data_IF_276372346286
#
_entry.id   IF_276372346286
#
_cell.length_a   1.000
_cell.length_b   1.000
_cell.length_c   1.000
_cell.angle_alpha   90.00
_cell.angle_beta   90.00
_cell.angle_gamma   90.00
#
_symmetry.space_group_name_H-M   'P 1'
#
loop_
_entity.id
_entity.type
_entity.pdbx_description
1 polymer ?
#
# COMPACT_ATOMS: atom_id res chain seq x y z
N UNK A 1 -23.08 -12.27 -7.82
CA UNK A 1 -22.24 -11.37 -7.95
C UNK A 1 -20.47 -11.59 -8.45
N UNK A 2 -19.83 -11.37 -8.90
CA UNK A 2 -18.58 -11.44 -9.24
C UNK A 2 -17.66 -11.46 -8.04
N UNK A 3 -16.98 -12.29 -7.41
CA UNK A 3 -15.95 -12.43 -6.37
C UNK A 3 -14.93 -11.23 -6.28
N UNK A 4 -14.72 -10.44 -7.72
CA UNK A 4 -13.68 -9.49 -8.06
C UNK A 4 -14.32 -7.79 -7.51
N UNK A 5 -15.84 -7.99 -7.18
CA UNK A 5 -16.43 -6.60 -7.06
C UNK A 5 -16.71 -6.33 -5.46
N UNK A 6 -16.42 -7.68 -4.74
CA UNK A 6 -16.45 -7.62 -2.93
C UNK A 6 -15.61 -6.65 -2.51
N UNK A 7 -16.14 -5.84 -1.51
CA UNK A 7 -15.14 -5.12 -0.47
C UNK A 7 -14.07 -5.59 -0.16
N UNK A 8 -14.06 -7.03 0.14
CA UNK A 8 -12.98 -7.33 0.73
C UNK A 8 -11.82 -7.85 -0.05
N UNK A 9 -12.03 -7.51 -1.39
CA UNK A 9 -11.11 -7.41 -2.37
C UNK A 9 -9.81 -6.22 -2.55
N UNK A 10 -9.92 -5.42 -1.67
CA UNK A 10 -9.44 -4.08 -1.19
C UNK A 10 -8.32 -4.55 -0.45
N UNK A 11 -7.96 -5.34 0.63
CA UNK A 11 -7.51 -5.94 1.57
C UNK A 11 -6.56 -7.04 0.97
N UNK A 12 -7.23 -8.17 0.30
CA UNK A 12 -6.87 -9.24 -0.78
C UNK A 12 -6.21 -8.59 -1.50
N UNK A 13 -6.25 -7.47 -2.45
CA UNK A 13 -4.94 -6.90 -3.45
C UNK A 13 -3.88 -6.68 -2.71
N UNK A 14 -4.41 -5.71 -1.57
CA UNK A 14 -3.07 -5.12 -0.83
C UNK A 14 -2.35 -5.92 0.21
N UNK A 15 -2.74 -7.36 0.48
CA UNK A 15 -1.69 -8.11 1.01
C UNK A 15 -0.79 -9.01 0.10
N UNK A 16 -1.39 -9.06 -1.54
CA UNK A 16 -0.75 -9.65 -2.53
C UNK A 16 0.33 -8.77 -3.00
N UNK A 17 0.22 -8.01 -2.91
CA UNK A 17 0.94 -6.85 -2.97
C UNK A 17 2.00 -6.78 -2.30
N UNK A 18 1.97 -6.75 -0.80
CA UNK A 18 2.66 -6.57 -0.14
C UNK A 18 3.75 -7.41 0.85
N UNK A 19 2.77 -9.03 -0.34
CA UNK A 19 4.32 -10.09 -0.15
C UNK A 19 5.09 -10.29 -1.00
N UNK A 20 5.37 -9.40 -2.52
CA UNK A 20 5.94 -9.25 -3.15
C UNK A 20 7.38 -8.33 -1.95
N UNK A 21 6.76 -7.02 -1.81
CA UNK A 21 7.20 -5.93 -0.94
C UNK A 21 7.82 -6.93 0.06
N UNK A 22 7.36 -7.81 1.06
CA UNK A 22 8.28 -8.56 2.15
C UNK A 22 8.92 -9.34 1.97
N UNK A 23 9.09 -9.86 0.79
CA UNK A 23 10.03 -11.12 0.28
C UNK A 23 11.23 -9.91 -0.42
N UNK A 24 11.04 -9.37 -0.99
CA UNK A 24 12.09 -8.76 -1.80
C UNK A 24 12.63 -7.70 -1.20
N UNK A 25 12.25 -6.90 -0.93
CA UNK A 25 12.69 -5.38 0.07
C UNK A 25 13.81 -5.92 0.52
N UNK A 26 14.15 -6.79 1.82
CA UNK A 26 15.46 -6.64 2.36
C UNK A 26 16.17 -7.43 1.90
N UNK A 27 16.04 -8.56 0.35
CA UNK A 27 17.07 -8.47 -0.15
C UNK A 27 17.64 -7.90 -1.39
N UNK A 28 16.46 -6.90 -2.31
CA UNK A 28 17.01 -6.25 -3.05
C UNK A 28 17.68 -4.53 -2.26
N UNK A 29 17.71 -4.51 -0.91
CA UNK A 29 18.78 -3.55 -0.15
C UNK A 29 19.93 -3.97 -0.08
N UNK A 30 20.24 -5.72 0.54
CA UNK A 30 21.43 -5.93 0.36
C UNK A 30 21.81 -6.19 -1.25
N UNK A 31 21.39 -6.20 -2.07
CA UNK A 31 21.98 -6.87 -3.42
C UNK A 31 22.42 -5.33 -4.29
N UNK A 32 21.62 -4.27 -3.60
CA UNK A 32 21.83 -2.70 -4.11
C UNK A 32 22.45 -1.85 -3.08
N UNK A 33 22.63 -2.42 -1.79
CA UNK A 33 23.00 -0.91 -0.78
C UNK A 33 23.84 -0.20 -1.13
N UNK A 34 25.19 -0.33 -2.02
CA UNK A 34 26.24 0.71 -2.56
C UNK A 34 25.13 2.25 -3.58
N UNK A 35 24.30 1.55 -4.48
CA UNK A 35 23.43 2.22 -5.41
C UNK A 35 22.53 2.71 -4.39
N UNK A 36 21.71 2.21 -2.98
CA UNK A 36 20.90 2.81 -2.42
C UNK A 36 21.56 4.19 -1.81
N UNK A 37 23.06 4.36 -1.44
CA UNK A 37 23.50 5.34 -0.45
C UNK A 37 23.68 5.93 -1.53
N UNK A 38 23.87 6.35 -2.64
CA UNK A 38 23.68 7.02 -3.68
C UNK A 38 22.43 8.19 -3.38
N UNK A 39 21.20 7.33 -3.08
CA UNK A 39 20.03 8.02 -3.03
C UNK A 39 19.73 9.35 -1.87
N UNK A 40 19.45 10.46 -1.60
CA UNK A 40 18.87 11.59 -0.75
C UNK A 40 17.86 11.06 0.39
N UNK A 41 16.96 10.19 -0.14
CA UNK A 41 15.34 9.52 0.55
C UNK A 41 16.04 8.01 0.14
N UNK A 42 15.66 7.53 1.53
CA UNK A 42 16.01 5.64 1.64
C UNK A 42 14.22 5.40 0.63
N UNK A 43 14.36 4.69 -0.01
CA UNK A 43 13.48 3.52 -0.78
C UNK A 43 13.06 2.75 0.71
N UNK A 44 11.67 2.63 0.43
CA UNK A 44 10.84 1.46 2.07
C UNK A 44 11.25 2.06 3.33
N UNK A 45 11.77 3.30 3.69
CA UNK A 45 11.87 3.88 4.94
C UNK A 45 13.40 3.34 4.84
N UNK A 46 13.63 3.67 6.17
CA UNK A 46 15.41 2.68 6.57
C UNK A 46 15.34 2.11 7.00
N UNK A 47 14.06 1.08 7.28
CA UNK A 47 14.09 -0.38 7.80
C UNK A 47 15.15 -1.47 6.49
N UNK A 48 15.78 -2.19 7.12
CA UNK A 48 16.00 -2.89 6.13
C UNK A 48 15.75 -4.72 6.65
N UNK A 49 15.24 -5.08 7.53
CA UNK A 49 14.50 -6.40 7.89
C UNK A 49 13.02 -6.40 7.76
N UNK A 50 13.00 -7.49 6.51
CA UNK A 50 11.70 -7.85 6.52
C UNK A 50 10.77 -8.40 7.28
N UNK A 51 11.26 -8.61 8.67
CA UNK A 51 10.23 -8.98 9.68
C UNK A 51 10.12 -7.44 10.76
N UNK A 52 10.32 -6.26 10.48
CA UNK A 52 9.83 -5.29 10.66
C UNK A 52 9.03 -4.40 9.73
N UNK A 53 9.11 -4.66 8.74
CA UNK A 53 8.64 -4.28 7.48
C UNK A 53 7.33 -5.12 7.77
N UNK A 54 7.22 -6.48 7.80
CA UNK A 54 5.93 -6.76 7.55
C UNK A 54 5.28 -6.53 9.45
N UNK A 55 5.66 -5.97 10.09
CA UNK A 55 4.82 -5.36 11.32
C UNK A 55 3.93 -4.00 10.78
N UNK A 56 4.87 -3.36 9.95
CA UNK A 56 4.12 -2.17 9.11
C UNK A 56 2.64 -2.75 7.99
N UNK A 57 3.14 -3.69 7.31
CA UNK A 57 2.06 -4.17 6.44
C UNK A 57 0.77 -4.61 7.27
N UNK A 58 1.66 -5.64 8.33
CA UNK A 58 0.49 -6.43 9.32
C UNK A 58 -0.62 -4.87 9.64
N UNK A 59 -0.52 -3.75 10.44
CA UNK A 59 -1.03 -2.64 10.58
C UNK A 59 -1.79 -1.99 9.70
N UNK A 60 -1.70 -1.58 8.23
CA UNK A 60 -2.26 -1.36 6.91
C UNK A 60 -3.55 -2.30 7.14
N UNK A 61 -2.83 -3.41 6.82
CA UNK A 61 -3.82 -4.59 6.30
C UNK A 61 -4.84 -4.86 7.38
N UNK A 62 -4.81 -4.29 8.77
CA UNK A 62 -6.19 -4.66 9.30
C UNK A 62 -6.66 -3.19 9.01
N UNK A 63 -6.31 -2.53 9.11
CA UNK A 63 -6.66 -1.10 9.04
C UNK A 63 -7.80 -0.88 7.80
N UNK A 64 -7.22 -1.63 6.47
CA UNK A 64 -8.08 -1.81 5.57
C UNK A 64 -9.32 -3.33 5.37
N UNK A 65 -8.93 -3.93 6.18
CA UNK A 65 -9.71 -5.12 6.91
C UNK A 65 -10.64 -4.33 7.76
N UNK A 66 -10.63 -2.82 8.53
CA UNK A 66 -12.07 -2.41 9.14
C UNK A 66 -12.30 -1.43 8.10
N UNK A 67 -11.73 -0.80 7.11
CA UNK A 67 -12.78 -0.26 6.49
C UNK A 67 -13.59 -1.14 5.43
N UNK A 68 -13.63 -2.44 5.24
CA UNK A 68 -13.86 -3.09 4.20
C UNK A 68 -15.02 -3.85 4.80
N UNK A 69 -15.07 -4.24 6.19
CA UNK A 69 -15.62 -4.36 7.19
C UNK A 69 -17.00 -3.41 7.14
N UNK A 70 -16.46 -1.93 7.46
CA UNK A 70 -17.06 -0.97 7.61
C UNK A 70 -17.82 -0.62 6.50
N UNK A 71 -17.30 -0.51 5.16
CA UNK A 71 -18.44 -0.32 3.98
C UNK A 71 -19.19 -1.52 3.74
N UNK A 72 -18.49 -2.98 4.04
CA UNK A 72 -19.86 -4.01 4.46
C UNK A 72 -21.05 -3.94 4.97
N UNK A 73 -21.20 -3.19 6.02
CA UNK A 73 -21.74 -2.84 6.71
C UNK A 73 -22.85 -1.51 6.32
N UNK A 74 -22.12 -0.69 5.97
CA UNK A 74 -22.73 0.55 5.83
C UNK A 74 -23.12 0.86 4.38
N UNK A 75 -23.19 -0.02 3.51
CA UNK A 75 -22.76 -0.25 2.42
C UNK A 75 -22.49 1.57 1.37
N UNK A 76 -21.35 1.79 1.94
CA UNK A 76 -20.63 3.60 1.90
C UNK A 76 -19.45 2.50 0.44
N UNK A 77 -20.48 2.65 -0.28
CA UNK A 77 -19.85 2.59 -1.65
C UNK A 77 -18.43 3.41 -2.31
N UNK A 78 -18.60 4.58 -1.64
CA UNK A 78 -17.90 5.74 -2.03
C UNK A 78 -16.65 5.55 -1.12
N UNK A 79 -17.08 5.88 0.01
CA UNK A 79 -15.56 5.14 0.87
C UNK A 79 -15.29 3.97 0.14
N UNK A 80 -15.06 3.26 0.30
CA UNK A 80 -14.17 1.96 -0.58
C UNK A 80 -13.92 2.26 -1.76
N UNK A 81 -14.58 2.90 -2.73
CA UNK A 81 -13.91 3.39 -4.18
C UNK A 81 -12.60 4.34 -3.82
N UNK A 82 -12.89 5.69 -2.92
CA UNK A 82 -11.86 6.36 -2.19
C UNK A 82 -10.85 5.76 -1.74
N UNK A 83 -10.79 4.34 -1.03
CA UNK A 83 -9.49 3.48 -0.57
C UNK A 83 -9.42 2.54 -1.79
N UNK A 84 -9.90 2.43 -2.89
CA UNK A 84 -9.10 1.83 -4.14
C UNK A 84 -8.52 2.79 -4.73
N UNK A 85 -9.07 3.89 -5.15
CA UNK A 85 -7.86 5.02 -5.52
C UNK A 85 -6.74 5.14 -4.64
N UNK A 86 -6.99 5.62 -3.49
CA UNK A 86 -5.99 5.64 -2.67
C UNK A 86 -4.84 4.57 -3.25
N UNK A 87 -5.44 3.39 -2.80
CA UNK A 87 -4.18 2.33 -3.19
C UNK A 87 -3.93 2.41 -4.49
N UNK A 88 -4.74 2.29 -5.67
CA UNK A 88 -4.51 2.80 -6.85
C UNK A 88 -2.99 3.83 -7.07
N UNK A 89 -3.07 4.76 -6.15
CA UNK A 89 -2.19 5.81 -6.56
C UNK A 89 -1.01 5.36 -5.84
N UNK A 90 -0.88 4.45 -4.79
CA UNK A 90 0.69 3.85 -4.33
C UNK A 90 1.26 3.28 -5.36
N UNK A 91 0.12 2.99 -6.73
CA UNK A 91 1.01 2.02 -7.78
C UNK A 91 2.31 3.17 -8.44
N UNK A 92 1.67 4.23 -8.45
CA UNK A 92 2.51 5.41 -9.19
C UNK A 92 3.66 5.63 -8.64
N UNK A 93 3.74 5.45 -7.22
CA UNK A 93 4.71 5.46 -6.26
C UNK A 93 5.94 4.44 -6.87
N UNK A 94 5.43 3.09 -6.92
CA UNK A 94 6.42 2.10 -7.48
C UNK A 94 7.37 2.47 -9.14
N UNK A 95 6.54 2.88 -9.82
CA UNK A 95 6.45 3.09 -11.13
C UNK A 95 7.84 4.63 -11.13
N UNK A 96 7.58 5.79 -9.95
CA UNK A 96 8.36 6.20 -9.83
C UNK A 96 10.00 6.24 -9.57
N UNK A 97 9.61 5.00 -8.10
CA UNK A 97 10.78 4.24 -7.60
C UNK A 97 11.47 3.63 -8.92
N UNK A 98 10.75 3.03 -9.63
CA UNK A 98 11.66 2.04 -11.06
C UNK A 98 12.13 3.01 -11.70
N UNK A 99 11.54 4.23 -12.01
CA UNK A 99 12.14 5.88 -12.80
C UNK A 99 13.84 5.93 -11.94
N UNK A 100 13.34 6.34 -11.26
CA UNK A 100 14.51 6.99 -10.01
C UNK A 100 16.29 5.64 -10.22
N UNK A 101 15.09 4.88 -9.27
CA UNK A 101 16.59 3.11 -9.56
C UNK A 101 16.75 3.08 -10.75
N UNK A 102 16.11 3.44 -12.06
CA UNK A 102 16.45 2.25 -13.38
C UNK A 102 16.27 0.90 -13.45
N UNK A 103 15.68 0.43 -12.95
CA UNK A 103 15.29 -0.92 -12.33
C UNK A 103 14.53 -1.30 -11.74
N UNK A 104 14.36 -2.92 -11.20
CA UNK A 104 13.52 -3.50 -10.82
C UNK A 104 13.86 -2.76 -8.90
N UNK A 105 12.19 -2.52 -8.61
CA UNK A 105 11.87 -2.15 -7.39
C UNK A 105 11.02 -3.08 -6.58
N UNK A 106 10.99 -3.80 -5.59
CA UNK A 106 9.92 -4.49 -5.05
C UNK A 106 8.59 -3.84 -5.14
N UNK A 107 7.62 -4.71 -5.29
CA UNK A 107 6.54 -4.41 -5.85
C UNK A 107 5.92 -3.58 -7.05
N UNK A 108 6.46 -3.44 -7.73
CA UNK A 108 6.34 -3.14 -8.99
C UNK A 108 5.47 -4.53 -10.18
N UNK A 109 6.07 -5.88 -9.83
CA UNK A 109 5.19 -6.77 -10.52
C UNK A 109 4.32 -6.88 -9.96
N UNK A 110 3.97 -6.99 -9.16
CA UNK A 110 2.10 -7.09 -8.20
C UNK A 110 1.54 -6.12 -8.87
N UNK A 111 1.99 -4.67 -8.82
CA UNK A 111 1.33 -3.38 -8.72
C UNK A 111 0.91 -3.35 -10.74
N UNK A 112 1.84 -3.74 -11.34
CA UNK A 112 1.28 -4.17 -13.14
C UNK A 112 0.72 -5.25 -13.05
N UNK A 113 0.56 -6.08 -12.71
CA UNK A 113 -0.47 -7.35 -12.53
C UNK A 113 -1.79 -7.04 -11.94
N UNK A 114 -1.67 -6.30 -11.03
CA UNK A 114 -3.23 -5.94 -10.34
C UNK A 114 -3.45 -4.16 -11.27
N UNK A 115 -3.06 -3.34 -11.39
CA UNK A 115 -3.43 -2.41 -12.69
C UNK A 115 -4.55 -2.37 -13.27
N UNK A 116 -4.63 -3.37 -14.10
CA UNK A 116 -6.01 -3.78 -14.75
C UNK A 116 -7.01 -4.51 -14.31
N UNK A 117 -6.78 -5.09 -12.78
CA UNK A 117 -7.98 -5.47 -11.36
C UNK A 117 -8.45 -4.23 -11.02
N UNK A 118 -7.50 -3.64 -10.57
CA UNK A 118 -7.90 -2.09 -9.81
C UNK A 118 -8.75 -1.28 -10.60
N UNK A 119 -8.40 -0.91 -11.73
CA UNK A 119 -9.09 -0.39 -12.98
C UNK A 119 -10.72 -1.01 -13.07
N UNK A 120 -10.66 -1.89 -13.31
CA UNK A 120 -11.98 -2.68 -13.27
C UNK A 120 -12.65 -2.21 -12.11
N UNK A 121 -12.44 -2.58 -10.77
CA UNK A 121 -13.31 -2.19 -9.59
C UNK A 121 -13.33 -0.90 -9.65
N UNK A 122 -12.80 0.23 -9.68
CA UNK A 122 -12.31 1.61 -10.29
C UNK A 122 -13.95 1.75 -10.76
N UNK A 123 -13.92 1.08 -12.55
CA UNK A 123 -15.03 1.46 -13.06
C UNK A 123 -16.17 0.73 -12.65
N UNK A 124 -16.56 -0.08 -12.06
CA UNK A 124 -17.45 -0.86 -11.51
C UNK A 124 -18.34 0.38 -10.60
N UNK A 125 -17.30 0.82 -9.39
CA UNK A 125 -17.87 1.76 -8.85
C UNK A 125 -18.34 3.17 -8.64
N UNK A 126 -17.46 3.55 -9.64
CA UNK A 126 -17.42 4.78 -10.18
C UNK A 126 -18.97 4.85 -10.93
N UNK A 127 -20.04 5.91 -10.10
CA UNK A 127 -21.44 6.42 -10.62
C UNK A 127 -20.90 7.94 -11.37
N UNK A 128 -21.66 7.96 -12.03
CA UNK A 128 -21.88 9.82 -12.74
C UNK A 128 -23.14 10.48 -11.90
N UNK A 129 -23.78 9.67 -10.87
CA UNK A 129 -24.78 10.26 -9.92
C UNK A 129 -24.06 10.77 -9.07
N UNK A 130 -22.72 10.75 -8.23
CA UNK A 130 -22.59 11.37 -7.33
C UNK A 130 -21.66 12.37 -7.57
N UNK A 131 -22.36 13.08 -6.52
CA UNK A 131 -21.63 14.92 -6.86
C UNK A 131 -19.80 14.84 -6.51
N UNK A 132 -19.18 15.48 -7.73
CA UNK A 132 -17.95 15.33 -7.56
C UNK A 132 -17.16 15.86 -6.74
N UNK A 133 -18.17 16.66 -5.79
CA UNK A 133 -17.26 17.28 -4.64
C UNK A 133 -17.47 16.09 -3.38
N UNK A 134 -18.12 15.42 -3.21
CA UNK A 134 -18.65 14.30 -2.21
C UNK A 134 -17.15 13.17 -3.03
N UNK A 135 -17.16 13.07 -3.87
CA UNK A 135 -15.84 12.30 -4.70
C UNK A 135 -14.48 12.67 -3.93
N UNK A 136 -14.57 14.26 -3.62
CA UNK A 136 -13.26 14.69 -3.88
C UNK A 136 -12.97 14.76 -2.13
N UNK A 137 -14.25 14.96 -1.19
CA UNK A 137 -14.19 14.80 -0.24
C UNK A 137 -13.48 13.46 0.72
N UNK A 138 -14.38 12.68 -0.06
CA UNK A 138 -13.59 11.29 0.41
C UNK A 138 -12.55 10.48 0.40
N UNK A 139 -11.94 10.91 -1.08
CA UNK A 139 -10.62 10.99 -1.44
C UNK A 139 -9.82 11.34 -0.72
N UNK A 140 -9.77 12.45 -0.45
CA UNK A 140 -8.95 13.77 0.38
C UNK A 140 -8.58 12.86 1.70
N UNK A 141 -10.09 12.40 2.35
CA UNK A 141 -9.78 11.93 3.91
C UNK A 141 -9.06 10.20 3.51
N UNK A 142 -9.32 9.82 2.76
CA UNK A 142 -8.86 8.51 2.41
C UNK A 142 -7.38 8.34 2.27
N UNK A 143 -7.05 9.69 1.46
CA UNK A 143 -5.57 10.09 1.44
C UNK A 143 -4.97 10.22 2.76
N UNK A 144 -5.41 11.46 3.25
CA UNK A 144 -4.79 11.99 4.62
C UNK A 144 -4.94 10.62 6.11
N UNK A 145 -6.33 9.85 6.11
CA UNK A 145 -5.68 8.39 6.71
C UNK A 145 -4.59 7.44 6.23
N UNK A 146 -4.44 7.36 4.81
CA UNK A 146 -3.39 6.38 4.23
C UNK A 146 -1.68 7.02 4.37
N UNK A 147 -1.80 8.11 4.24
CA UNK A 147 -0.38 8.95 4.51
C UNK A 147 0.11 9.31 5.59
N UNK A 148 -0.95 9.75 6.63
CA UNK A 148 -0.80 10.32 7.51
C UNK A 148 -0.08 8.46 8.58
N UNK A 149 -0.78 7.32 8.69
CA UNK A 149 -0.09 6.30 8.93
C UNK A 149 0.57 5.74 8.35
N UNK A 150 1.21 5.46 6.69
CA UNK A 150 2.33 5.68 6.07
C UNK A 150 3.48 6.14 6.63
N UNK A 151 3.24 7.41 7.02
CA UNK A 151 4.14 8.34 7.44
C UNK A 151 4.72 7.73 9.36
N UNK A 152 3.62 7.68 9.77
CA UNK A 152 3.69 7.49 11.29
C UNK A 152 4.64 5.88 11.31
N UNK A 153 4.01 4.55 10.34
CA UNK A 153 4.62 3.63 10.49
C UNK A 153 5.92 3.84 10.49
N UNK A 154 6.74 4.35 8.90
CA UNK A 154 8.00 4.64 8.76
C UNK A 154 8.71 5.28 10.05
N UNK A 155 8.06 6.05 10.49
CA UNK A 155 8.90 6.42 11.99
C UNK A 155 9.08 5.53 13.36
N UNK A 156 8.04 5.01 13.32
CA UNK A 156 8.20 3.43 14.01
C UNK A 156 8.87 2.01 13.92
N UNK A 157 8.50 1.98 12.09
CA UNK A 157 9.59 0.71 11.95
C UNK A 157 11.02 0.75 12.15
N UNK A 158 11.57 1.52 12.34
CA UNK A 158 13.27 1.64 12.64
C UNK A 158 13.33 1.24 14.61
N UNK A 159 12.31 1.55 15.33
CA UNK A 159 12.21 1.17 16.78
C UNK A 159 12.08 -0.10 16.82
N UNK A 160 11.05 -0.74 15.65
CA UNK A 160 10.48 -2.21 15.94
C UNK A 160 11.43 -2.67 15.69
N UNK A 161 12.52 -2.32 14.42
CA UNK A 161 14.02 -3.44 14.31
C UNK A 161 14.35 -3.74 15.32
N UNK A 162 14.77 -2.42 15.78
CA UNK A 162 15.78 -2.65 17.08
C UNK A 162 15.43 -3.66 17.91
N UNK A 163 13.77 -3.32 18.28
CA UNK A 163 13.49 -4.66 19.39
C UNK A 163 13.65 -6.04 19.03
N UNK A 164 13.07 -6.06 17.62
CA UNK A 164 13.43 -7.44 16.85
C UNK A 164 14.73 -8.13 17.19
N UNK A 165 15.67 -7.38 16.80
CA UNK A 165 16.85 -7.60 16.61
C UNK A 165 17.54 -7.78 17.90
N UNK A 166 16.76 -7.11 19.09
CA UNK A 166 17.36 -7.46 20.30
C UNK A 166 16.69 -8.95 21.10
N UNK A 167 15.63 -9.39 20.77
CA UNK A 167 15.24 -10.65 20.72
C UNK A 167 15.22 -11.61 19.86
N UNK A 168 15.89 -11.61 18.91
CA UNK A 168 16.79 -12.70 18.07
C UNK A 168 18.35 -12.88 18.57
N UNK A 169 18.36 -12.62 19.61
CA UNK A 169 20.36 -12.79 20.12
C UNK A 169 19.63 -13.24 21.60
#
# INVERSE_FOLDING_TARGET
>A
MSILFNVWMLPILFILHDFEEMIFMPLWKTRHHQKLETFKKPFFGSVTQGSAFAVGVLEEFIILMFISGFCQITHNTLLYLSFVIAYTSHFIIHYIMCMQFRGYVPGVVTVTLELPMVLMIISHYWSSDVPLLSVFVYLLLAMIIAFTNLKIMHLIMPKIQTHLEKYAK
#
